data_IF_137168145578
#
_entry.id   IF_137168145578
#
_cell.length_a   1.000
_cell.length_b   1.000
_cell.length_c   1.000
_cell.angle_alpha   90.00
_cell.angle_beta   90.00
_cell.angle_gamma   90.00
#
_symmetry.space_group_name_H-M   'P 1'
#
loop_
_entity.id
_entity.type
_entity.pdbx_description
1 polymer ?
#
# COMPACT_ATOMS: atom_id res chain seq x y z
N UNK A 1 -34.15 5.89 -87.99
CA UNK A 1 -35.28 5.41 -87.88
C UNK A 1 -35.25 5.30 -85.74
N UNK A 2 -36.19 5.98 -85.18
CA UNK A 2 -36.69 5.46 -84.33
C UNK A 2 -36.22 6.38 -83.00
N UNK A 3 -36.75 6.88 -81.44
CA UNK A 3 -37.88 7.72 -81.74
C UNK A 3 -37.29 8.50 -80.73
N UNK A 4 -38.27 10.01 -80.54
CA UNK A 4 -38.87 10.62 -79.40
C UNK A 4 -39.75 10.15 -78.45
N UNK A 5 -38.69 10.78 -76.93
CA UNK A 5 -39.84 11.87 -75.97
C UNK A 5 -38.96 12.48 -75.26
N UNK A 6 -39.64 13.27 -74.43
CA UNK A 6 -40.57 14.17 -74.08
C UNK A 6 -40.01 15.43 -74.12
N UNK A 7 -40.49 16.69 -74.59
CA UNK A 7 -40.48 18.05 -73.79
C UNK A 7 -41.47 18.86 -74.25
N UNK A 8 -42.06 19.78 -73.41
CA UNK A 8 -42.94 20.95 -73.82
C UNK A 8 -44.26 20.55 -73.48
N UNK A 9 -45.47 21.25 -72.66
CA UNK A 9 -44.90 22.62 -72.27
C UNK A 9 -46.62 22.12 -71.07
N UNK A 10 -46.51 22.89 -70.17
CA UNK A 10 -47.52 24.20 -69.57
C UNK A 10 -47.12 24.95 -68.15
N UNK A 11 -47.07 26.13 -68.61
CA UNK A 11 -46.37 27.19 -67.41
C UNK A 11 -47.38 28.55 -68.06
N UNK A 12 -47.82 29.61 -66.98
CA UNK A 12 -48.12 30.09 -65.86
C UNK A 12 -49.51 30.13 -65.47
N UNK A 13 -49.71 30.60 -64.07
CA UNK A 13 -50.65 32.11 -64.07
C UNK A 13 -51.55 31.94 -62.84
N UNK A 14 -51.74 32.46 -61.60
CA UNK A 14 -50.93 33.77 -61.23
C UNK A 14 -51.73 33.76 -59.70
N UNK A 15 -50.72 34.35 -58.94
CA UNK A 15 -51.57 35.10 -57.06
C UNK A 15 -52.72 35.66 -57.04
N UNK A 16 -52.86 36.18 -55.74
CA UNK A 16 -52.14 35.64 -54.56
C UNK A 16 -53.18 35.58 -53.46
N UNK A 17 -52.71 35.01 -52.08
CA UNK A 17 -53.52 34.82 -51.14
C UNK A 17 -52.87 34.09 -50.08
N UNK A 18 -52.05 35.74 -49.61
CA UNK A 18 -50.96 34.85 -48.12
C UNK A 18 -52.07 35.72 -47.11
N UNK A 19 -52.09 35.15 -45.56
CA UNK A 19 -50.94 33.94 -45.41
C UNK A 19 -51.17 33.24 -44.14
N UNK A 20 -51.93 31.85 -44.19
CA UNK A 20 -51.87 31.36 -42.99
C UNK A 20 -50.48 30.22 -42.32
N UNK A 21 -49.77 31.25 -42.11
CA UNK A 21 -48.67 30.80 -41.03
C UNK A 21 -49.35 29.86 -39.87
N UNK A 22 -49.67 28.76 -40.47
CA UNK A 22 -50.00 27.86 -39.18
C UNK A 22 -48.82 28.00 -38.14
N UNK A 23 -48.39 28.67 -37.65
CA UNK A 23 -47.15 28.05 -36.56
C UNK A 23 -47.50 26.76 -35.95
N UNK A 24 -47.06 25.49 -36.18
CA UNK A 24 -46.71 24.98 -34.79
C UNK A 24 -46.57 25.04 -33.39
N UNK A 25 -47.55 25.19 -32.96
CA UNK A 25 -47.54 25.52 -30.93
C UNK A 25 -46.92 25.39 -30.45
N UNK A 26 -45.80 26.14 -29.30
CA UNK A 26 -44.76 25.38 -28.93
C UNK A 26 -45.85 24.59 -27.73
N UNK A 27 -45.36 22.55 -28.45
CA UNK A 27 -45.71 21.87 -27.61
C UNK A 27 -45.20 22.49 -25.68
N UNK A 28 -46.18 22.65 -24.84
CA UNK A 28 -45.96 22.91 -23.36
C UNK A 28 -44.90 22.04 -23.29
N UNK A 29 -44.09 22.35 -22.03
CA UNK A 29 -44.33 22.49 -21.01
C UNK A 29 -45.44 21.87 -19.86
N UNK A 30 -45.97 20.84 -20.73
CA UNK A 30 -45.98 19.34 -20.32
C UNK A 30 -44.60 18.33 -19.88
N UNK A 31 -43.97 19.49 -18.90
CA UNK A 31 -43.10 18.55 -17.51
C UNK A 31 -44.64 17.83 -16.85
N UNK A 32 -45.12 16.61 -17.32
CA UNK A 32 -45.57 15.85 -16.43
C UNK A 32 -44.91 15.59 -15.57
N UNK A 33 -45.55 15.67 -14.01
CA UNK A 33 -45.15 14.95 -13.16
C UNK A 33 -45.22 13.50 -13.37
N UNK A 34 -44.29 13.20 -14.00
CA UNK A 34 -43.80 11.53 -13.82
C UNK A 34 -43.93 11.00 -12.99
N UNK A 35 -44.59 10.85 -11.99
CA UNK A 35 -44.77 9.72 -10.53
C UNK A 35 -43.06 9.30 -11.07
N UNK A 36 -42.45 9.12 -10.18
CA UNK A 36 -41.33 8.37 -10.05
C UNK A 36 -41.60 6.99 -9.90
N UNK A 37 -40.71 6.30 -11.51
CA UNK A 37 -41.18 4.91 -11.96
C UNK A 37 -40.60 4.02 -10.30
N UNK A 38 -40.99 3.42 -9.87
CA UNK A 38 -40.25 2.05 -8.89
C UNK A 38 -38.84 2.35 -9.05
N UNK A 39 -38.51 2.00 -10.47
CA UNK A 39 -36.91 1.59 -10.64
C UNK A 39 -36.65 3.07 -10.51
N UNK A 40 -37.06 4.29 -10.70
CA UNK A 40 -36.19 5.37 -10.33
C UNK A 40 -35.68 5.53 -9.05
N UNK A 41 -37.14 5.52 -8.16
CA UNK A 41 -37.03 5.61 -6.72
C UNK A 41 -36.16 4.56 -6.26
N UNK A 42 -35.83 3.44 -6.68
CA UNK A 42 -35.07 1.90 -5.89
C UNK A 42 -33.69 2.79 -6.52
N UNK A 43 -33.31 3.50 -7.51
CA UNK A 43 -31.88 3.59 -7.78
C UNK A 43 -31.34 4.92 -7.06
N UNK A 44 -32.43 5.74 -6.55
CA UNK A 44 -32.15 7.02 -6.04
C UNK A 44 -32.17 6.69 -4.30
N UNK A 45 -32.70 5.42 -3.76
CA UNK A 45 -32.14 5.03 -2.80
C UNK A 45 -31.23 4.11 -2.96
N UNK A 46 -30.58 3.59 -3.80
CA UNK A 46 -29.95 2.97 -3.46
C UNK A 46 -28.12 3.38 -4.16
N UNK A 47 -28.36 4.64 -4.57
CA UNK A 47 -27.56 5.30 -4.77
C UNK A 47 -27.29 6.56 -3.69
N UNK A 48 -27.95 6.79 -2.81
CA UNK A 48 -28.12 7.62 -1.31
C UNK A 48 -27.52 6.72 -0.31
N UNK A 49 -28.22 5.41 -0.23
CA UNK A 49 -27.67 4.27 0.79
C UNK A 49 -26.12 4.16 0.57
N UNK A 50 -25.53 4.44 -1.08
CA UNK A 50 -24.49 3.74 -1.29
C UNK A 50 -23.00 5.43 -0.77
N UNK A 51 -23.78 5.86 -0.99
CA UNK A 51 -22.78 7.89 -0.58
C UNK A 51 -23.27 7.78 0.74
N UNK A 52 -24.61 7.96 1.22
CA UNK A 52 -24.33 7.90 2.99
C UNK A 52 -23.10 6.56 3.94
N UNK A 53 -23.10 4.93 2.95
CA UNK A 53 -22.11 4.39 3.83
C UNK A 53 -20.67 4.47 3.78
N UNK A 54 -20.57 5.48 2.34
CA UNK A 54 -19.42 6.16 2.01
C UNK A 54 -18.78 7.20 2.98
N UNK A 55 -19.61 7.63 3.22
CA UNK A 55 -19.47 9.28 4.47
C UNK A 55 -19.33 8.79 5.65
N UNK A 56 -19.92 7.73 6.16
CA UNK A 56 -20.19 6.87 7.38
C UNK A 56 -18.53 6.37 7.49
N UNK A 57 -18.22 5.13 6.60
CA UNK A 57 -17.31 4.59 6.53
C UNK A 57 -15.62 5.82 6.46
N UNK A 58 -15.64 6.61 5.79
CA UNK A 58 -14.54 7.38 5.83
C UNK A 58 -14.78 8.31 7.55
N UNK A 59 -15.32 8.90 7.77
CA UNK A 59 -15.80 9.25 9.34
C UNK A 59 -15.32 8.40 10.45
N UNK A 60 -15.44 6.90 10.56
CA UNK A 60 -14.94 5.94 11.41
C UNK A 60 -13.65 5.58 11.07
N UNK A 61 -13.06 5.96 9.59
CA UNK A 61 -11.71 5.53 9.50
C UNK A 61 -10.68 7.11 9.53
N UNK A 62 -11.77 8.36 9.77
CA UNK A 62 -10.83 9.46 10.45
C UNK A 62 -10.70 9.45 11.96
N UNK A 63 -11.81 8.89 12.91
CA UNK A 63 -11.76 8.56 14.17
C UNK A 63 -11.03 7.14 14.56
N UNK A 64 -10.67 6.11 14.06
CA UNK A 64 -10.11 4.93 14.22
C UNK A 64 -9.76 4.54 13.06
N UNK A 65 -8.54 4.97 12.68
CA UNK A 65 -7.64 4.00 11.48
C UNK A 65 -7.90 2.77 11.44
N UNK A 66 -7.28 1.62 12.50
CA UNK A 66 -8.12 0.59 13.01
C UNK A 66 -9.24 -0.48 13.13
N UNK A 67 -10.18 0.95 13.11
CA UNK A 67 -11.44 0.04 13.28
C UNK A 67 -11.91 -1.13 12.61
N UNK A 68 -11.67 -0.99 11.52
CA UNK A 68 -11.92 -1.97 10.23
C UNK A 68 -10.96 -3.19 10.10
N UNK A 69 -10.02 -2.98 10.64
CA UNK A 69 -8.70 -4.03 10.27
C UNK A 69 -9.18 -4.99 11.67
N UNK A 70 -9.32 -4.46 12.79
CA UNK A 70 -9.74 -4.81 14.08
C UNK A 70 -11.14 -5.75 14.02
N UNK A 71 -12.28 -5.06 13.35
CA UNK A 71 -13.18 -5.97 12.76
C UNK A 71 -13.30 -7.16 12.18
N UNK A 72 -12.41 -6.76 11.11
CA UNK A 72 -11.68 -8.30 10.05
C UNK A 72 -11.25 -9.47 10.94
N UNK A 73 -10.57 -8.58 11.90
CA UNK A 73 -9.26 -9.88 12.79
C UNK A 73 -10.58 -10.37 13.27
N UNK A 74 -11.22 -9.92 14.32
CA UNK A 74 -12.45 -10.59 15.30
C UNK A 74 -13.98 -11.45 14.20
N UNK A 75 -13.87 -11.15 13.01
CA UNK A 75 -14.64 -11.64 12.33
C UNK A 75 -13.57 -12.96 11.83
N UNK A 76 -12.52 -13.12 11.82
CA UNK A 76 -11.95 -14.52 11.13
C UNK A 76 -12.29 -15.66 12.19
N UNK A 77 -12.40 -16.86 11.97
CA UNK A 77 -12.89 -17.97 12.31
C UNK A 77 -11.41 -18.66 12.79
N UNK A 78 -11.54 -18.87 14.07
CA UNK A 78 -10.24 -19.45 15.23
C UNK A 78 -9.78 -20.88 14.44
N UNK A 79 -10.54 -21.37 13.68
CA UNK A 79 -9.75 -22.28 12.59
C UNK A 79 -9.02 -22.08 11.25
N UNK A 80 -9.27 -21.18 10.91
CA UNK A 80 -8.37 -20.29 10.14
C UNK A 80 -7.47 -19.01 10.16
N UNK A 81 -7.11 -19.05 11.79
CA UNK A 81 -6.19 -18.15 11.90
C UNK A 81 -5.01 -19.26 12.26
N UNK A 82 -3.60 -19.34 11.34
CA UNK A 82 -2.19 -19.92 11.29
C UNK A 82 -2.19 -19.42 12.77
N UNK A 83 -1.72 -20.12 14.02
CA UNK A 83 -1.32 -19.60 15.35
C UNK A 83 -0.16 -19.02 14.97
N UNK A 84 -0.29 -17.85 14.91
CA UNK A 84 1.40 -17.30 15.22
C UNK A 84 1.74 -17.79 16.23
N UNK A 85 2.74 -18.54 15.95
CA UNK A 85 3.63 -19.51 16.71
C UNK A 85 4.99 -18.54 16.96
N UNK A 86 4.88 -17.73 17.35
CA UNK A 86 5.46 -16.33 17.97
C UNK A 86 5.15 -16.38 19.56
N UNK A 87 5.85 -17.40 20.60
CA UNK A 87 6.77 -17.03 21.29
C UNK A 87 5.48 -16.48 22.58
N UNK A 88 4.16 -16.07 22.77
CA UNK A 88 3.47 -15.21 23.51
C UNK A 88 1.98 -16.76 24.47
N UNK A 89 2.62 -17.18 24.97
CA UNK A 89 2.37 -18.18 26.43
C UNK A 89 1.55 -18.50 26.35
N UNK A 90 1.10 -20.07 26.56
CA UNK A 90 1.07 -21.08 28.05
C UNK A 90 1.56 -22.29 27.34
N UNK A 91 2.22 -23.12 28.25
CA UNK A 91 2.99 -23.96 27.88
C UNK A 91 4.65 -23.67 27.37
N UNK A 92 5.63 -23.60 28.21
CA UNK A 92 6.81 -23.56 27.53
C UNK A 92 7.12 -25.02 27.38
N UNK A 93 7.21 -25.58 26.09
CA UNK A 93 7.58 -26.57 25.41
C UNK A 93 9.34 -26.21 25.61
N UNK A 94 10.20 -27.09 25.91
CA UNK A 94 11.32 -26.73 26.63
C UNK A 94 12.23 -26.29 25.16
N UNK A 95 12.53 -25.13 25.44
CA UNK A 95 13.36 -24.05 24.23
C UNK A 95 13.89 -25.28 23.21
N UNK A 96 13.58 -25.24 22.27
CA UNK A 96 14.68 -25.97 21.04
C UNK A 96 15.81 -25.05 21.23
N UNK A 97 17.40 -26.68 21.08
CA UNK A 97 18.22 -25.36 21.32
C UNK A 97 18.31 -24.74 20.15
N UNK A 98 18.88 -23.75 20.58
CA UNK A 98 18.86 -22.56 18.99
C UNK A 98 20.36 -23.37 18.44
N UNK A 99 20.47 -23.14 17.55
CA UNK A 99 21.49 -24.10 16.34
C UNK A 99 22.85 -23.12 16.33
N UNK A 100 24.01 -23.49 17.09
CA UNK A 100 24.93 -23.55 17.97
C UNK A 100 26.16 -23.65 16.45
N UNK A 101 26.45 -22.33 15.83
CA UNK A 101 27.17 -22.15 15.07
C UNK A 101 28.82 -22.87 15.55
N UNK A 102 28.93 -24.27 15.54
CA UNK A 102 30.01 -24.58 15.28
C UNK A 102 31.42 -24.34 14.81
N UNK A 103 32.35 -23.15 15.14
CA UNK A 103 33.28 -23.13 14.28
C UNK A 103 34.60 -23.98 14.43
N UNK A 104 35.51 -24.19 13.38
CA UNK A 104 36.66 -24.83 13.25
C UNK A 104 37.00 -24.68 14.13
N UNK A 105 37.11 -23.17 14.26
CA UNK A 105 38.53 -22.02 14.88
C UNK A 105 37.38 -20.95 15.20
N UNK A 106 38.18 -20.60 16.47
CA UNK A 106 37.96 -19.37 17.25
C UNK A 106 38.58 -18.19 16.20
N UNK A 107 37.96 -17.30 15.21
CA UNK A 107 38.58 -16.26 14.70
C UNK A 107 39.70 -14.96 15.31
N UNK A 108 40.73 -14.42 15.08
CA UNK A 108 41.10 -13.62 15.61
C UNK A 108 40.77 -12.15 15.38
N UNK A 109 41.49 -11.42 16.03
CA UNK A 109 40.82 -9.90 15.78
C UNK A 109 41.70 -9.48 14.62
N UNK A 110 42.73 -10.22 14.44
CA UNK A 110 43.13 -9.37 12.83
C UNK A 110 42.17 -9.88 12.03
N UNK A 111 41.20 -10.83 11.66
CA UNK A 111 40.19 -11.30 10.83
C UNK A 111 38.90 -10.52 10.82
N UNK A 112 38.58 -9.68 11.85
CA UNK A 112 37.51 -8.34 11.95
C UNK A 112 37.55 -7.13 11.09
N UNK A 113 37.11 -6.77 10.56
CA UNK A 113 36.94 -5.65 9.82
C UNK A 113 35.93 -4.82 9.74
N UNK A 114 35.62 -3.14 10.60
CA UNK A 114 34.73 -2.89 10.99
C UNK A 114 33.96 -2.27 9.28
N UNK A 115 32.61 -2.69 9.35
CA UNK A 115 31.79 -2.30 8.36
C UNK A 115 31.12 -0.95 8.15
N UNK A 116 30.67 -0.90 9.40
CA UNK A 116 29.94 0.52 9.57
C UNK A 116 30.03 0.15 11.23
N UNK A 117 29.26 1.22 11.66
CA UNK A 117 29.29 2.17 12.89
C UNK A 117 27.93 2.86 12.55
N UNK A 118 26.96 2.73 13.62
CA UNK A 118 25.70 3.18 13.65
C UNK A 118 25.31 3.26 14.74
N UNK A 119 24.94 4.49 15.94
CA UNK A 119 23.89 4.60 17.15
C UNK A 119 24.87 4.12 18.24
N UNK A 120 26.04 3.66 18.05
CA UNK A 120 26.74 3.26 19.30
C UNK A 120 26.89 1.52 19.25
N UNK A 121 26.52 1.00 17.94
CA UNK A 121 26.19 0.11 17.66
C UNK A 121 27.57 0.01 16.46
N UNK A 122 28.19 -1.42 16.48
CA UNK A 122 28.89 -1.68 15.01
C UNK A 122 28.90 -2.82 14.24
N UNK A 123 28.43 -3.10 13.02
CA UNK A 123 29.08 -4.17 12.26
C UNK A 123 30.23 -4.85 11.73
N UNK A 124 30.70 -5.68 12.54
CA UNK A 124 31.60 -6.22 12.29
C UNK A 124 32.00 -7.66 11.20
N UNK A 125 32.55 -7.77 10.22
CA UNK A 125 32.61 -8.58 8.71
C UNK A 125 33.85 -9.40 9.39
N UNK A 126 33.87 -10.54 9.39
CA UNK A 126 35.21 -11.80 9.25
C UNK A 126 34.67 -12.00 7.59
N UNK A 127 35.29 -13.14 7.30
CA UNK A 127 35.52 -13.64 5.31
C UNK A 127 34.71 -14.15 5.21
N UNK A 128 33.31 -14.64 6.21
CA UNK A 128 32.85 -15.93 6.27
C UNK A 128 31.03 -15.32 7.10
N UNK A 129 31.01 -14.48 8.04
CA UNK A 129 30.37 -14.00 9.12
C UNK A 129 29.61 -12.18 8.77
N UNK A 130 28.89 -11.76 9.12
CA UNK A 130 28.60 -10.63 9.73
C UNK A 130 28.46 -10.76 10.83
N UNK A 131 28.42 -9.69 11.78
CA UNK A 131 28.52 -9.45 13.18
C UNK A 131 28.18 -8.45 13.52
N UNK A 132 26.62 -8.35 13.88
CA UNK A 132 26.30 -6.71 14.92
C UNK A 132 26.83 -6.61 16.47
N UNK A 133 27.37 -6.04 17.09
CA UNK A 133 27.62 -5.48 18.08
C UNK A 133 27.13 -4.58 18.97
N UNK A 134 27.17 -4.75 19.82
CA UNK A 134 27.15 -3.37 20.99
C UNK A 134 27.71 -3.32 22.23
N UNK A 135 28.15 -2.27 22.79
CA UNK A 135 28.54 -2.54 23.96
C UNK A 135 27.68 -3.41 25.13
N UNK A 136 28.81 -4.32 25.91
CA UNK A 136 28.54 -5.21 26.46
C UNK A 136 28.26 -6.44 26.07
N UNK A 137 28.83 -6.72 24.50
CA UNK A 137 28.02 -7.78 23.86
C UNK A 137 29.68 -8.46 23.39
N UNK A 138 29.90 -10.08 23.82
CA UNK A 138 31.03 -10.77 23.83
C UNK A 138 31.00 -11.68 22.49
N UNK A 139 32.18 -11.06 21.82
CA UNK A 139 32.21 -11.30 20.56
C UNK A 139 33.13 -12.54 20.52
N UNK A 140 33.35 -13.69 20.21
CA UNK A 140 34.46 -14.84 20.09
C UNK A 140 35.92 -14.04 19.13
N UNK A 141 37.47 -14.01 19.97
CA UNK A 141 38.24 -13.85 19.68
C UNK A 141 38.81 -12.07 19.58
N UNK A 142 37.39 -11.14 20.31
CA UNK A 142 37.59 -10.07 20.52
C UNK A 142 36.87 -9.56 21.97
N UNK A 143 36.38 -10.34 22.70
CA UNK A 143 36.07 -10.59 24.23
C UNK A 143 34.24 -9.68 23.92
N UNK A 144 34.38 -8.90 25.49
CA UNK A 144 33.31 -8.36 25.97
C UNK A 144 34.13 -6.42 25.29
N UNK A 145 33.14 -6.16 24.47
CA UNK A 145 33.41 -4.84 23.53
C UNK A 145 32.79 -3.76 24.70
N UNK A 146 33.61 -3.07 24.75
CA UNK A 146 33.84 -1.99 25.60
C UNK A 146 33.47 -0.94 25.41
N UNK A 147 33.47 -0.19 24.14
CA UNK A 147 33.09 1.26 23.73
C UNK A 147 33.28 1.22 22.25
N UNK A 148 32.62 2.06 21.58
CA UNK A 148 32.21 1.80 20.27
C UNK A 148 32.52 3.19 19.78
N UNK A 149 33.45 3.90 19.21
CA UNK A 149 33.19 5.61 18.67
C UNK A 149 32.67 5.36 17.24
N UNK A 150 32.35 6.52 16.98
CA UNK A 150 32.13 6.29 15.41
C UNK A 150 33.24 8.06 15.10
N UNK A 151 34.10 7.65 13.97
CA UNK A 151 35.10 8.27 13.40
C UNK A 151 35.01 8.23 12.16
N UNK A 152 34.30 9.78 11.37
CA UNK A 152 33.97 9.99 10.26
C UNK A 152 33.37 8.99 9.41
N UNK A 153 34.26 8.19 8.35
CA UNK A 153 33.75 7.31 7.44
C UNK A 153 33.70 6.17 8.21
N UNK A 154 34.12 5.76 9.00
CA UNK A 154 34.58 4.81 9.95
C UNK A 154 34.36 4.46 11.30
N UNK A 155 34.78 3.66 12.32
CA UNK A 155 34.96 3.52 13.28
C UNK A 155 36.10 3.30 14.20
N UNK A 156 35.63 3.52 15.60
CA UNK A 156 36.83 2.50 16.30
C UNK A 156 35.96 1.83 17.50
N UNK A 157 36.39 0.18 17.94
CA UNK A 157 35.58 -0.61 18.40
C UNK A 157 36.65 -1.12 19.36
N UNK A 158 36.53 -0.97 21.13
CA UNK A 158 37.94 -1.16 21.86
C UNK A 158 36.85 -2.55 22.36
N UNK A 159 37.23 -3.56 22.26
CA UNK A 159 37.55 -4.73 22.72
C UNK A 159 38.14 -5.22 23.93
N UNK A 160 37.45 -6.20 24.96
CA UNK A 160 38.79 -6.47 25.74
C UNK A 160 39.76 -7.05 25.11
N UNK A 161 40.02 -7.53 24.32
CA UNK A 161 41.18 -8.54 23.52
C UNK A 161 41.69 -7.38 22.36
N UNK A 162 41.18 -6.30 21.57
CA UNK A 162 41.90 -5.94 20.68
C UNK A 162 41.40 -4.34 20.47
N UNK A 163 41.89 -3.64 20.18
CA UNK A 163 40.83 -2.51 19.34
C UNK A 163 41.29 -2.47 17.87
N UNK A 164 39.75 -1.97 17.59
CA UNK A 164 39.81 -2.63 15.69
C UNK A 164 39.80 -0.76 15.24
N UNK A 165 40.31 -0.50 14.70
CA UNK A 165 40.02 1.06 14.17
C UNK A 165 39.74 0.58 12.15
N UNK A 166 39.20 1.64 12.06
CA UNK A 166 38.95 1.26 10.40
C UNK A 166 40.13 2.18 9.46
N UNK A 167 40.63 1.09 8.88
CA UNK A 167 42.24 1.73 8.12
C UNK A 167 41.34 2.71 6.92
N UNK A 168 41.61 4.09 7.69
CA UNK A 168 40.99 5.09 6.94
C UNK A 168 42.68 5.15 5.46
N UNK A 169 41.45 4.64 4.28
CA UNK A 169 41.97 5.19 2.71
C UNK A 169 41.47 6.77 2.33
#
# INVERSE_FOLDING_TARGET
MTNDLPFQHKTPASAPGSPTIAAPIPQSLSQAIRLPTLDRMFLLSLCMASVGFFVVSYMISLDDPEYFSRQAIAALPVSAVDPINTGAIVDVPTAMPAPQIVRVKPPFPADFQIVMVFDSEAILATSEELWRVKVGSVVPGLGEILTIEERGTGGMVKAKQATLETAAR
#
